data_IF_123132293551
#
_entry.id   IF_123132293551
#
_cell.length_a   1.000
_cell.length_b   1.000
_cell.length_c   1.000
_cell.angle_alpha   90.00
_cell.angle_beta   90.00
_cell.angle_gamma   90.00
#
_symmetry.space_group_name_H-M   'P 1'
#
loop_
_entity.id
_entity.type
_entity.pdbx_description
1 polymer ?
#
# COMPACT_ATOMS: atom_id res chain seq x y z
N UNK A 1 40.29 -0.40 -50.36
CA UNK A 1 40.53 0.88 -49.24
C UNK A 1 39.49 1.64 -49.57
N UNK A 2 38.90 1.82 -48.32
CA UNK A 2 38.29 3.06 -47.82
C UNK A 2 37.52 2.28 -46.80
N UNK A 3 38.01 2.50 -45.61
CA UNK A 3 37.72 2.55 -44.09
C UNK A 3 36.47 3.74 -43.86
N UNK A 4 35.61 3.13 -43.41
CA UNK A 4 34.76 3.81 -43.09
C UNK A 4 34.38 3.93 -41.57
N UNK A 5 34.85 4.74 -40.60
CA UNK A 5 34.51 4.83 -38.98
C UNK A 5 33.97 5.20 -38.83
N UNK A 6 32.71 3.67 -37.99
CA UNK A 6 31.31 4.27 -37.46
C UNK A 6 31.76 5.44 -36.34
N UNK A 7 30.69 6.71 -36.44
CA UNK A 7 31.09 7.63 -35.63
C UNK A 7 30.14 7.09 -33.89
N UNK A 8 30.62 6.54 -33.36
CA UNK A 8 29.55 6.46 -31.85
C UNK A 8 29.79 7.86 -31.34
N UNK A 9 28.37 8.25 -31.42
CA UNK A 9 27.97 9.32 -31.14
C UNK A 9 27.94 9.17 -29.48
N UNK A 10 28.69 9.62 -28.66
CA UNK A 10 29.10 10.16 -27.30
C UNK A 10 27.29 10.69 -26.57
N UNK A 11 26.68 9.45 -26.34
CA UNK A 11 25.32 10.13 -25.76
C UNK A 11 26.00 10.98 -24.20
N UNK A 12 25.20 12.47 -24.07
CA UNK A 12 25.85 13.04 -22.82
C UNK A 12 25.40 11.95 -21.65
N UNK A 13 25.95 11.39 -20.72
CA UNK A 13 25.02 10.57 -19.80
C UNK A 13 24.04 11.29 -18.77
N UNK A 14 22.87 10.69 -19.41
CA UNK A 14 21.84 10.99 -18.75
C UNK A 14 21.88 11.32 -17.39
N UNK A 15 21.41 12.78 -16.87
CA UNK A 15 21.11 12.51 -15.87
C UNK A 15 20.70 11.52 -14.50
N UNK A 16 21.28 11.27 -13.61
CA UNK A 16 20.23 10.05 -13.19
C UNK A 16 18.80 10.13 -12.68
N UNK A 17 18.18 10.37 -13.22
CA UNK A 17 16.09 10.07 -12.80
C UNK A 17 15.70 10.31 -11.45
N UNK A 18 15.30 10.80 -10.99
CA UNK A 18 15.15 11.03 -9.74
C UNK A 18 13.62 10.25 -9.45
N UNK A 19 13.17 9.61 -8.61
CA UNK A 19 12.29 8.53 -8.40
C UNK A 19 11.38 9.32 -7.05
N UNK A 20 10.02 9.15 -7.35
CA UNK A 20 9.31 9.20 -5.70
C UNK A 20 7.66 8.75 -6.01
N UNK A 21 7.42 7.96 -5.31
CA UNK A 21 6.22 7.10 -4.83
C UNK A 21 5.61 8.04 -4.15
N UNK A 22 4.23 8.85 -4.43
CA UNK A 22 3.29 9.61 -3.85
C UNK A 22 2.18 9.04 -3.88
N UNK A 23 1.73 8.47 -2.37
CA UNK A 23 0.16 8.33 -2.05
C UNK A 23 -0.97 8.80 -2.13
N UNK A 24 -2.14 9.04 -2.50
CA UNK A 24 -2.63 9.40 -2.59
C UNK A 24 -4.21 8.90 -1.39
N UNK A 25 -4.45 9.23 -0.53
CA UNK A 25 -5.06 8.47 0.85
C UNK A 25 -6.83 9.69 1.50
N UNK A 26 -7.77 9.49 1.38
CA UNK A 26 -8.65 10.12 1.74
C UNK A 26 -9.51 9.13 2.26
N UNK A 27 -10.67 9.69 2.73
CA UNK A 27 -12.10 8.93 3.76
C UNK A 27 -12.49 9.34 2.45
N UNK A 28 -14.01 8.43 1.91
CA UNK A 28 -14.62 7.98 1.06
C UNK A 28 -15.20 9.88 1.09
N UNK A 29 -15.53 10.33 -0.42
CA UNK A 29 -16.31 11.25 -0.90
C UNK A 29 -15.36 12.60 -0.70
N UNK A 30 -13.84 12.28 -0.33
CA UNK A 30 -12.84 13.69 0.05
C UNK A 30 -12.55 14.38 -1.04
N UNK A 31 -13.21 13.86 -2.19
CA UNK A 31 -12.45 14.06 -3.65
C UNK A 31 -11.06 13.68 -3.74
N UNK A 32 -10.72 12.47 -3.55
CA UNK A 32 -9.21 11.74 -3.96
C UNK A 32 -8.95 11.58 -5.27
N UNK A 33 -9.97 10.76 -6.18
CA UNK A 33 -9.95 11.03 -7.35
C UNK A 33 -10.06 11.92 -8.27
N UNK A 34 -10.75 12.97 -8.10
CA UNK A 34 -10.83 14.51 -8.54
C UNK A 34 -9.48 15.18 -8.34
N UNK A 35 -9.12 15.13 -6.87
CA UNK A 35 -7.64 15.07 -6.83
C UNK A 35 -6.29 14.73 -7.92
N UNK A 36 -6.64 13.24 -7.95
CA UNK A 36 -5.93 12.32 -8.71
C UNK A 36 -6.04 13.13 -10.29
N UNK A 37 -6.98 13.42 -10.71
CA UNK A 37 -7.26 13.46 -12.01
C UNK A 37 -6.76 14.88 -12.38
N UNK A 38 -7.20 16.13 -11.54
CA UNK A 38 -6.35 17.76 -11.43
C UNK A 38 -4.97 17.61 -11.11
N UNK A 39 -4.21 16.17 -10.53
CA UNK A 39 -2.82 16.70 -10.54
C UNK A 39 -2.44 16.27 -12.37
N UNK A 40 -3.21 15.26 -12.14
CA UNK A 40 -2.32 14.82 -13.81
C UNK A 40 -2.74 15.62 -15.14
N UNK A 41 -3.88 16.28 -14.88
CA UNK A 41 -4.22 17.10 -16.08
C UNK A 41 -2.94 18.59 -15.92
N UNK A 42 -2.73 18.81 -14.66
CA UNK A 42 -1.80 20.23 -14.89
C UNK A 42 -0.69 19.81 -14.85
N UNK A 43 -0.53 18.40 -14.95
CA UNK A 43 1.13 18.24 -15.24
C UNK A 43 0.85 17.44 -16.60
N UNK A 44 0.20 17.87 -17.35
CA UNK A 44 -0.11 16.81 -18.95
C UNK A 44 -0.43 15.96 -19.51
N UNK A 45 -0.02 14.99 -17.85
CA UNK A 45 -0.38 13.50 -18.44
C UNK A 45 -1.95 13.01 -19.00
N UNK A 46 -2.65 13.87 -18.64
CA UNK A 46 -3.66 13.28 -19.44
C UNK A 46 -4.77 15.24 -20.11
N UNK A 47 -5.41 14.78 -21.21
CA UNK A 47 -5.25 16.20 -22.02
C UNK A 47 -6.78 16.38 -22.05
N UNK A 48 -7.83 15.45 -20.86
CA UNK A 48 -9.20 16.00 -20.62
C UNK A 48 -9.41 15.62 -19.39
N UNK A 49 -9.94 17.03 -18.16
CA UNK A 49 -10.25 16.27 -16.92
C UNK A 49 -10.89 15.62 -16.96
N UNK A 50 -10.90 14.58 -16.81
CA UNK A 50 -12.11 13.34 -16.12
C UNK A 50 -12.87 13.39 -14.63
N UNK A 51 -13.96 13.42 -15.22
CA UNK A 51 -14.99 13.76 -13.75
C UNK A 51 -15.36 12.27 -13.23
N UNK A 52 -15.77 12.17 -11.93
CA UNK A 52 -16.19 11.08 -11.20
C UNK A 52 -17.91 10.92 -11.34
N UNK A 53 -18.61 11.88 -11.30
CA UNK A 53 -19.45 11.88 -12.01
C UNK A 53 -20.15 12.07 -13.73
N UNK A 54 -19.44 12.12 -14.33
CA UNK A 54 -19.47 11.52 -15.66
C UNK A 54 -18.93 10.18 -16.00
N UNK A 55 -17.79 9.73 -15.16
CA UNK A 55 -17.25 7.90 -15.00
C UNK A 55 -16.55 7.88 -16.19
N UNK A 56 -15.58 9.06 -16.50
CA UNK A 56 -14.60 9.56 -17.41
C UNK A 56 -13.64 9.41 -16.49
N UNK A 57 -13.06 9.06 -15.62
CA UNK A 57 -12.00 8.88 -14.80
C UNK A 57 -10.89 8.31 -15.52
N UNK A 58 -9.42 8.77 -15.55
CA UNK A 58 -8.69 8.25 -16.20
C UNK A 58 -7.94 6.70 -15.34
N UNK A 59 -8.08 7.24 -13.89
CA UNK A 59 -7.40 6.46 -12.97
C UNK A 59 -8.87 5.12 -12.57
N UNK A 60 -9.97 5.29 -12.73
CA UNK A 60 -11.23 4.58 -12.18
C UNK A 60 -11.59 3.40 -13.71
N UNK A 61 -10.76 2.65 -13.81
CA UNK A 61 -10.84 1.78 -15.26
C UNK A 61 -11.47 0.63 -15.10
N UNK A 62 -12.08 0.40 -13.96
CA UNK A 62 -13.02 -0.57 -13.51
C UNK A 62 -14.12 -0.71 -13.85
N UNK A 63 -15.03 -1.67 -14.03
CA UNK A 63 -16.62 -1.07 -14.17
C UNK A 63 -17.44 -1.00 -12.92
N UNK A 64 -17.12 -2.23 -11.88
CA UNK A 64 -17.31 -1.97 -10.52
C UNK A 64 -17.42 -0.38 -10.07
N UNK A 65 -15.83 -0.02 -10.22
CA UNK A 65 -15.84 1.28 -9.48
C UNK A 65 -15.83 2.32 -10.12
N UNK A 66 -16.09 2.45 -11.59
CA UNK A 66 -17.55 3.45 -12.47
C UNK A 66 -18.39 3.67 -11.94
N UNK A 67 -19.10 2.10 -11.55
CA UNK A 67 -20.08 1.89 -11.19
C UNK A 67 -20.97 2.71 -9.94
N UNK A 68 -19.75 2.92 -9.14
CA UNK A 68 -19.96 2.81 -7.61
C UNK A 68 -19.70 4.14 -7.44
N UNK A 69 -18.46 4.92 -7.94
CA UNK A 69 -17.98 6.46 -7.72
C UNK A 69 -16.83 5.95 -6.98
N UNK A 70 -16.24 4.56 -6.02
CA UNK A 70 -15.38 4.34 -4.94
C UNK A 70 -14.07 3.68 -5.70
N UNK A 71 -12.90 3.96 -5.42
CA UNK A 71 -11.54 3.17 -5.56
C UNK A 71 -11.48 1.92 -4.52
N UNK A 72 -11.69 0.86 -5.32
CA UNK A 72 -11.11 -0.71 -5.19
C UNK A 72 -10.00 -1.06 -5.11
N UNK A 73 -9.67 -0.75 -5.69
CA UNK A 73 -7.87 -1.16 -5.88
C UNK A 73 -7.33 -0.57 -5.96
N UNK A 74 -5.97 -0.29 -5.49
CA UNK A 74 -4.78 0.63 -5.62
C UNK A 74 -4.48 0.94 -7.14
N UNK A 75 -4.37 1.96 -7.80
CA UNK A 75 -4.20 2.33 -8.83
C UNK A 75 -2.80 3.20 -9.32
N UNK A 76 -2.42 3.09 -10.26
CA UNK A 76 -0.83 3.91 -10.62
C UNK A 76 -1.11 5.17 -11.71
N UNK A 77 -0.45 5.68 -11.65
CA UNK A 77 -0.52 6.98 -12.65
C UNK A 77 0.99 7.69 -12.42
N UNK A 78 1.89 7.67 -14.00
CA UNK A 78 2.56 8.12 -14.01
C UNK A 78 2.93 9.96 -14.57
N UNK A 79 3.50 10.60 -13.75
CA UNK A 79 3.61 11.87 -14.20
C UNK A 79 5.61 12.59 -14.08
N UNK A 80 5.77 13.83 -15.41
CA UNK A 80 7.06 14.13 -14.51
C UNK A 80 6.18 15.84 -13.48
N UNK A 81 6.96 16.12 -12.97
CA UNK A 81 7.31 17.00 -12.10
C UNK A 81 8.75 17.77 -11.85
N UNK A 82 8.97 18.66 -12.37
CA UNK A 82 9.98 19.09 -12.69
C UNK A 82 10.82 18.09 -13.43
N UNK A 83 12.33 18.07 -12.44
CA UNK A 83 13.01 17.07 -13.03
C UNK A 83 12.74 15.09 -12.17
N UNK A 84 11.67 15.67 -11.78
CA UNK A 84 11.25 14.16 -10.69
C UNK A 84 10.43 13.33 -11.79
N UNK A 85 10.54 12.16 -11.88
CA UNK A 85 10.04 10.66 -12.68
C UNK A 85 8.80 10.70 -11.44
N UNK A 86 7.45 10.80 -11.00
CA UNK A 86 6.72 10.82 -10.10
C UNK A 86 5.80 9.62 -10.06
N UNK A 87 5.45 8.40 -9.25
CA UNK A 87 4.99 7.60 -9.40
C UNK A 87 3.23 7.95 -8.39
N UNK A 88 2.48 7.87 -9.10
CA UNK A 88 0.83 8.79 -8.19
C UNK A 88 0.46 7.12 -8.15
N UNK A 89 0.16 7.02 -6.84
CA UNK A 89 -0.61 5.58 -6.06
C UNK A 89 -1.79 5.81 -5.69
N UNK A 90 -3.27 6.13 -6.25
CA UNK A 90 -4.32 6.51 -6.25
C UNK A 90 -4.69 5.15 -5.16
N UNK A 91 -5.14 5.31 -3.85
CA UNK A 91 -5.49 4.39 -2.74
C UNK A 91 -6.99 4.15 -2.73
N UNK A 92 -7.33 3.08 -2.14
CA UNK A 92 -9.21 2.68 -1.76
C UNK A 92 -9.14 3.68 -0.63
N UNK A 93 -10.06 4.71 -0.89
CA UNK A 93 -10.99 4.93 0.56
C UNK A 93 -11.98 4.58 1.09
N UNK A 94 -12.64 3.62 0.67
CA UNK A 94 -13.67 2.88 1.77
C UNK A 94 -13.03 1.89 2.78
N UNK A 95 -12.89 1.76 4.05
CA UNK A 95 -12.90 1.02 4.88
C UNK A 95 -12.90 -0.28 4.86
N UNK A 96 -13.35 -1.07 4.03
CA UNK A 96 -13.69 -2.26 3.26
C UNK A 96 -12.57 -2.73 2.52
N UNK A 97 -12.01 -1.83 1.99
CA UNK A 97 -10.45 -1.86 1.16
C UNK A 97 -8.91 -1.49 1.71
N UNK A 98 -9.42 -1.35 3.19
CA UNK A 98 -8.44 -0.81 4.12
C UNK A 98 -7.04 -1.83 3.97
N UNK A 99 -6.87 -3.08 4.11
CA UNK A 99 -5.97 -3.97 3.97
C UNK A 99 -5.47 -3.78 2.30
N UNK A 100 -5.73 -3.78 1.67
CA UNK A 100 -5.15 -2.69 0.33
C UNK A 100 -4.51 -1.83 0.70
N UNK A 101 -4.82 -1.00 0.55
CA UNK A 101 -4.50 0.56 1.20
C UNK A 101 -3.37 0.12 2.01
N UNK A 102 -3.41 -0.50 3.38
CA UNK A 102 -2.27 -0.60 4.19
C UNK A 102 -0.82 -1.02 3.68
N UNK A 103 -1.32 -2.19 2.66
CA UNK A 103 0.01 -2.83 1.74
C UNK A 103 0.48 -1.83 0.59
N UNK A 104 -0.39 -0.71 0.28
CA UNK A 104 0.53 -0.09 -0.79
C UNK A 104 1.22 1.28 -0.13
N UNK A 105 0.57 1.81 1.14
CA UNK A 105 1.64 2.45 1.80
C UNK A 105 3.14 2.21 2.40
N UNK A 106 3.58 0.68 2.23
CA UNK A 106 4.31 0.10 2.24
C UNK A 106 5.97 0.50 0.96
N UNK A 107 5.09 0.85 0.40
CA UNK A 107 6.00 1.77 -1.28
C UNK A 107 6.16 2.71 -1.31
N UNK A 108 5.02 3.51 -0.70
CA UNK A 108 5.16 5.23 -0.71
C UNK A 108 6.82 5.81 0.17
N UNK A 109 7.14 7.29 -0.34
CA UNK A 109 8.10 8.06 -0.17
C UNK A 109 7.47 9.58 0.39
N UNK A 110 6.66 9.19 0.03
CA UNK A 110 5.18 10.22 0.70
C UNK A 110 3.84 10.41 0.49
N UNK A 111 2.81 10.72 1.28
CA UNK A 111 1.79 10.71 1.27
C UNK A 111 0.79 11.83 1.02
N UNK A 112 0.04 12.26 0.19
CA UNK A 112 -0.95 13.32 0.60
C UNK A 112 -2.25 12.97 1.13
N UNK A 113 -2.79 13.60 2.08
CA UNK A 113 -3.84 13.04 2.80
C UNK A 113 -4.97 14.17 2.29
N UNK A 114 -5.78 13.48 1.50
CA UNK A 114 -6.79 14.56 1.33
C UNK A 114 -8.37 14.31 2.07
N UNK A 115 -8.47 15.88 2.24
CA UNK A 115 -9.46 15.83 3.51
C UNK A 115 -10.82 16.65 3.41
N UNK A 116 -11.92 16.49 3.52
CA UNK A 116 -13.27 17.32 2.49
C UNK A 116 -12.98 18.63 3.77
N UNK A 117 -13.44 20.02 3.08
CA UNK A 117 -13.50 20.90 3.97
C UNK A 117 -14.39 21.38 4.58
N UNK A 118 -15.46 20.51 4.02
CA UNK A 118 -16.81 20.52 4.42
C UNK A 118 -17.22 19.60 5.69
N UNK A 119 -16.36 18.72 5.34
CA UNK A 119 -16.75 17.35 6.53
C UNK A 119 -15.71 17.85 7.56
N UNK A 120 -14.31 18.32 7.46
CA UNK A 120 -13.54 17.89 8.36
C UNK A 120 -12.96 16.98 8.64
N UNK A 121 -12.12 16.77 9.67
CA UNK A 121 -11.48 15.50 9.96
C UNK A 121 -12.92 14.59 10.93
N UNK A 122 -12.25 13.63 9.95
CA UNK A 122 -13.13 12.49 10.43
C UNK A 122 -12.24 11.74 11.00
N UNK A 123 -13.23 10.08 11.89
CA UNK A 123 -13.27 8.98 12.01
C UNK A 123 -12.14 8.65 11.70
N UNK A 124 -12.03 8.38 9.98
CA UNK A 124 -11.54 7.23 9.09
C UNK A 124 -10.18 8.20 8.80
N UNK A 125 -10.36 9.47 8.94
CA UNK A 125 -9.14 10.48 8.38
C UNK A 125 -7.95 9.98 9.81
N UNK A 126 -8.38 9.46 10.87
CA UNK A 126 -7.52 9.76 12.16
C UNK A 126 -7.01 8.34 12.21
N UNK A 127 -7.69 6.66 11.51
CA UNK A 127 -7.39 5.69 11.37
C UNK A 127 -6.10 5.50 10.15
N UNK A 128 -6.03 6.79 8.70
CA UNK A 128 -5.19 6.92 7.86
C UNK A 128 -3.99 7.23 8.84
N UNK A 129 -4.12 8.38 9.48
CA UNK A 129 -3.43 9.41 9.70
C UNK A 129 -2.53 8.61 10.65
N UNK A 130 -3.46 7.82 12.05
CA UNK A 130 -2.46 6.41 12.56
C UNK A 130 -1.70 5.67 11.85
N UNK A 131 -1.98 5.00 10.35
CA UNK A 131 -1.48 4.11 9.69
C UNK A 131 0.09 4.78 9.15
N UNK A 132 0.01 6.22 8.71
CA UNK A 132 1.06 6.92 8.37
C UNK A 132 1.70 7.44 9.60
N UNK A 133 1.28 7.25 10.91
CA UNK A 133 2.21 7.54 11.80
C UNK A 133 3.21 6.36 12.05
N UNK A 134 2.51 5.06 11.46
CA UNK A 134 2.87 3.83 11.98
C UNK A 134 4.32 3.18 11.18
N UNK A 135 3.48 3.73 10.08
CA UNK A 135 4.89 3.73 8.68
C UNK A 135 5.55 4.60 8.42
N UNK A 136 5.41 5.81 9.44
CA UNK A 136 6.86 6.54 8.93
C UNK A 136 7.09 7.50 7.67
N UNK A 137 5.37 7.37 7.31
CA UNK A 137 5.53 8.27 6.06
C UNK A 137 4.98 9.77 6.28
N UNK A 138 6.47 10.76 5.64
CA UNK A 138 6.23 11.97 5.39
C UNK A 138 4.61 11.96 5.06
N UNK A 139 3.59 13.28 5.35
CA UNK A 139 2.89 13.29 4.90
C UNK A 139 2.35 14.77 4.63
N UNK A 140 1.80 15.01 3.64
CA UNK A 140 1.38 16.60 2.72
C UNK A 140 -0.41 16.58 3.21
N UNK A 141 -1.24 17.92 3.55
CA UNK A 141 -2.04 17.77 3.65
C UNK A 141 -3.13 18.43 2.62
N UNK A 142 -4.41 17.95 2.00
CA UNK A 142 -4.51 18.98 1.17
C UNK A 142 -6.61 18.99 1.91
N UNK A 143 -6.98 20.25 1.98
CA UNK A 143 -8.32 20.47 2.69
C UNK A 143 -8.72 21.24 1.20
N UNK A 144 -9.50 19.62 0.75
CA UNK A 144 -9.94 19.89 -0.21
C UNK A 144 -11.88 20.31 -0.33
N UNK A 145 -12.27 20.72 -1.41
CA UNK A 145 -13.79 21.20 -1.78
C UNK A 145 -13.90 22.65 -0.76
N UNK A 146 -12.99 23.28 -1.05
CA UNK A 146 -12.56 24.64 -0.19
C UNK A 146 -13.73 25.64 -0.72
N UNK A 147 -14.77 25.53 -1.80
CA UNK A 147 -15.58 26.28 -2.77
C UNK A 147 -16.98 25.55 -2.17
N UNK A 148 -17.30 25.02 -1.30
CA UNK A 148 -18.25 24.72 -1.10
C UNK A 148 -19.24 25.45 0.22
N UNK A 149 -20.04 26.22 0.68
CA UNK A 149 -20.08 27.31 1.77
C UNK A 149 -20.62 26.74 2.94
N UNK A 150 -19.91 27.39 3.72
CA UNK A 150 -19.58 27.23 5.01
C UNK A 150 -17.93 26.46 5.75
N UNK A 151 -17.41 26.60 4.73
CA UNK A 151 -16.04 26.13 5.33
C UNK A 151 -14.93 27.08 5.41
N UNK A 152 -14.67 27.39 6.85
CA UNK A 152 -13.68 28.13 7.51
C UNK A 152 -12.67 27.32 7.67
N UNK A 153 -11.04 28.30 7.21
CA UNK A 153 -9.84 27.45 7.18
C UNK A 153 -9.32 27.78 8.53
N UNK A 154 -9.71 28.57 9.08
CA UNK A 154 -9.30 29.01 10.73
C UNK A 154 -9.17 27.92 11.56
N UNK A 155 -10.90 27.28 11.60
CA UNK A 155 -11.47 26.33 12.22
C UNK A 155 -11.32 25.00 11.66
N UNK A 156 -10.81 25.03 10.69
CA UNK A 156 -10.06 23.32 9.75
C UNK A 156 -8.65 23.31 10.51
N UNK A 157 -8.15 24.32 10.68
CA UNK A 157 -6.58 24.44 10.89
C UNK A 157 -6.63 24.16 12.61
N UNK A 158 -7.52 24.77 13.27
CA UNK A 158 -7.70 24.50 14.59
C UNK A 158 -8.24 22.89 14.82
N UNK A 159 -8.75 22.81 13.51
CA UNK A 159 -9.63 21.09 13.73
C UNK A 159 -8.55 19.98 13.77
N UNK A 160 -7.79 20.50 12.39
CA UNK A 160 -6.40 19.54 11.91
C UNK A 160 -5.12 19.21 13.19
N UNK A 161 -5.33 20.51 13.98
CA UNK A 161 -4.35 20.31 15.15
C UNK A 161 -4.71 19.56 16.18
N UNK A 162 -5.83 20.18 16.28
CA UNK A 162 -6.64 18.97 17.56
C UNK A 162 -6.36 17.58 17.68
N UNK A 163 -7.00 16.91 16.50
CA UNK A 163 -7.49 16.04 15.87
C UNK A 163 -5.98 14.94 15.19
N UNK A 164 -5.36 16.06 14.46
CA UNK A 164 -4.37 15.09 14.18
C UNK A 164 -2.22 15.29 14.48
N UNK A 165 -2.51 16.51 14.69
CA UNK A 165 -1.40 17.05 14.84
C UNK A 165 -0.79 18.58 15.35
N UNK A 166 0.03 19.05 16.14
CA UNK A 166 0.11 19.99 16.40
C UNK A 166 1.32 20.70 15.45
N UNK A 167 1.90 19.86 14.89
CA UNK A 167 2.81 20.49 13.70
C UNK A 167 2.11 20.32 12.37
N UNK A 168 0.63 20.34 12.39
CA UNK A 168 0.12 20.87 10.85
C UNK A 168 0.12 22.23 10.77
N UNK A 169 0.78 22.89 9.68
CA UNK A 169 1.13 24.58 9.22
C UNK A 169 0.12 24.61 8.41
N UNK A 170 -0.40 25.91 8.08
CA UNK A 170 -0.72 26.23 6.92
C UNK A 170 0.29 27.22 6.18
N UNK A 171 0.37 26.37 4.97
CA UNK A 171 1.06 26.72 3.71
C UNK A 171 0.87 27.70 2.44
N UNK A 172 -0.24 27.87 2.80
CA UNK A 172 -1.44 29.04 2.03
C UNK A 172 -0.54 30.55 1.98
N UNK A 173 -0.67 31.30 1.10
CA UNK A 173 0.29 32.70 0.61
C UNK A 173 -0.80 33.70 1.41
N UNK A 174 -1.58 34.04 2.58
CA UNK A 174 -2.37 34.64 2.51
C UNK A 174 -1.98 35.00 3.97
N UNK A 175 -1.34 34.43 4.70
CA UNK A 175 -0.25 35.08 5.68
C UNK A 175 0.89 35.40 5.87
N UNK A 176 1.30 36.59 6.59
CA UNK A 176 2.60 37.04 7.09
C UNK A 176 3.96 35.95 7.01
N UNK A 177 4.48 36.10 6.52
CA UNK A 177 5.78 35.39 6.86
C UNK A 177 6.28 35.47 8.20
N UNK A 178 6.32 36.18 8.61
CA UNK A 178 6.97 36.34 10.12
C UNK A 178 6.21 35.06 10.99
N UNK A 179 4.77 35.40 10.90
CA UNK A 179 3.72 34.37 11.65
C UNK A 179 3.90 33.15 11.10
N UNK A 180 4.20 32.91 10.04
CA UNK A 180 4.39 31.46 9.66
C UNK A 180 5.80 31.20 9.44
N UNK A 181 6.61 31.35 10.11
CA UNK A 181 8.01 31.54 10.49
C UNK A 181 8.18 30.77 12.24
N UNK A 182 7.19 31.81 12.87
CA UNK A 182 6.85 31.37 14.39
C UNK A 182 6.70 30.07 14.31
N UNK A 183 5.18 29.43 13.85
CA UNK A 183 4.93 28.68 13.79
C UNK A 183 5.50 27.35 13.34
N UNK A 184 6.23 27.36 12.20
CA UNK A 184 7.15 26.29 12.15
C UNK A 184 8.63 26.46 13.03
N UNK A 185 8.66 27.14 13.69
CA UNK A 185 10.05 27.23 14.45
C UNK A 185 9.58 26.25 16.10
N UNK A 186 7.91 26.91 16.47
CA UNK A 186 7.42 26.12 17.19
C UNK A 186 7.16 24.23 17.33
N UNK A 187 7.59 23.95 16.07
CA UNK A 187 7.61 22.20 15.62
C UNK A 187 8.55 21.65 16.24
N UNK A 188 9.80 22.42 16.53
CA UNK A 188 11.51 21.91 16.48
C UNK A 188 12.04 22.68 17.87
N UNK A 189 12.59 22.37 18.43
CA UNK A 189 13.67 22.80 19.47
C UNK A 189 14.15 23.34 18.93
N UNK A 190 15.18 22.89 17.93
CA UNK A 190 16.16 22.85 17.38
C UNK A 190 16.20 24.09 16.36
N UNK A 191 15.00 24.08 15.59
CA UNK A 191 14.72 24.97 15.15
C UNK A 191 14.15 26.42 15.65
N UNK A 192 13.52 26.08 16.58
CA UNK A 192 13.29 27.57 17.72
C UNK A 192 14.78 28.10 17.63
N UNK A 193 15.83 27.76 18.21
CA UNK A 193 17.02 28.34 18.57
C UNK A 193 17.46 28.72 17.41
N UNK A 194 17.18 28.32 15.90
CA UNK A 194 18.41 28.46 14.81
C UNK A 194 17.34 29.91 14.83
N UNK A 195 15.92 30.09 14.60
CA UNK A 195 14.97 30.88 14.18
C UNK A 195 15.29 32.12 15.20
N UNK A 196 15.69 32.00 16.24
CA UNK A 196 16.00 33.30 16.99
C UNK A 196 17.28 33.79 17.03
N UNK A 197 18.54 32.86 16.82
CA UNK A 197 19.69 33.68 16.18
C UNK A 197 19.95 34.13 14.63
N UNK A 198 19.20 33.66 14.02
CA UNK A 198 19.16 33.77 12.36
C UNK A 198 17.89 34.48 11.89
N UNK A 199 17.19 34.53 12.66
CA UNK A 199 15.44 35.35 11.73
C UNK A 199 15.12 34.27 10.79
N UNK A 200 15.36 33.38 10.36
CA UNK A 200 15.05 33.09 9.03
C UNK A 200 15.05 31.30 9.32
N UNK A 201 14.22 30.32 8.57
CA UNK A 201 13.89 28.86 8.28
C UNK A 201 14.42 28.57 6.87
N UNK A 202 15.09 27.74 6.38
CA UNK A 202 15.38 27.12 4.88
C UNK A 202 14.51 26.33 5.01
N UNK A 203 14.16 26.10 3.71
CA UNK A 203 13.42 25.35 2.64
C UNK A 203 13.88 24.17 3.04
N UNK A 204 15.50 23.19 3.38
CA UNK A 204 16.33 22.21 3.75
C UNK A 204 15.73 21.97 5.14
N UNK A 205 15.51 22.77 6.05
CA UNK A 205 15.19 22.71 7.76
C UNK A 205 13.61 21.81 7.38
N UNK A 206 12.70 22.78 6.78
CA UNK A 206 11.29 22.23 6.68
C UNK A 206 10.89 20.95 5.56
N UNK A 207 12.04 20.57 4.46
CA UNK A 207 12.00 19.24 3.91
C UNK A 207 12.50 17.95 5.20
N UNK A 208 13.22 18.56 6.63
CA UNK A 208 13.90 17.78 6.82
C UNK A 208 12.56 17.08 8.15
N UNK A 209 12.20 18.62 8.55
CA UNK A 209 11.19 18.48 9.36
C UNK A 209 10.00 17.61 8.82
N UNK A 210 9.31 17.85 7.58
CA UNK A 210 8.71 16.83 7.15
C UNK A 210 8.92 15.75 6.67
N UNK A 211 9.98 14.96 6.50
CA UNK A 211 10.94 14.22 6.48
C UNK A 211 10.65 13.32 7.79
N UNK A 212 10.99 14.01 8.75
CA UNK A 212 10.75 13.41 10.48
C UNK A 212 9.47 13.74 10.88
N UNK A 213 8.40 13.58 10.06
CA UNK A 213 7.02 13.77 10.50
C UNK A 213 7.12 15.05 12.08
N UNK A 214 7.38 15.88 12.08
CA UNK A 214 7.60 17.06 12.73
C UNK A 214 6.54 18.15 12.29
N UNK A 215 6.70 18.34 11.02
CA UNK A 215 5.68 19.43 9.82
C UNK A 215 5.27 18.73 9.29
N UNK A 216 3.62 19.16 9.53
CA UNK A 216 2.99 18.92 8.08
C UNK A 216 2.13 19.68 7.09
N UNK A 217 3.14 19.87 6.18
CA UNK A 217 2.46 21.17 5.37
C UNK A 217 0.52 21.02 4.59
N UNK A 218 0.25 22.01 4.89
CA UNK A 218 -0.95 22.58 4.75
C UNK A 218 -1.64 23.16 3.62
N UNK A 219 -2.73 23.13 2.55
CA UNK A 219 -2.99 23.27 1.62
C UNK A 219 -4.29 23.36 1.20
N UNK A 220 -4.91 24.16 1.10
CA UNK A 220 -6.17 24.56 0.79
C UNK A 220 -6.80 24.67 -0.59
N UNK A 221 -7.67 23.73 -1.02
CA UNK A 221 -8.41 24.59 -2.39
C UNK A 221 -9.57 23.62 -2.67
N UNK A 222 -9.75 23.56 -4.31
CA UNK A 222 -10.71 22.70 -4.92
C UNK A 222 -10.22 22.27 -5.98
N UNK A 223 -10.12 21.08 -5.77
CA UNK A 223 -10.49 19.91 -6.72
C UNK A 223 -10.67 20.04 -8.00
N UNK A 224 -12.06 20.02 -7.84
CA UNK A 224 -13.08 20.57 -8.57
C UNK A 224 -12.76 21.76 -9.99
N UNK A 225 -12.43 22.47 -9.41
CA UNK A 225 -11.98 23.56 -9.89
C UNK A 225 -10.28 24.32 -10.06
N UNK A 226 -9.55 22.79 -10.02
CA UNK A 226 -7.66 23.23 -9.74
C UNK A 226 -7.42 24.44 -9.13
N UNK A 227 -7.79 24.81 -7.83
CA UNK A 227 -7.49 25.83 -6.96
C UNK A 227 -6.90 25.06 -5.99
N UNK A 228 -5.58 25.62 -5.70
CA UNK A 228 -4.71 25.49 -4.86
C UNK A 228 -3.79 24.21 -5.16
N UNK A 229 -4.32 23.29 -6.28
CA UNK A 229 -3.18 21.85 -6.74
C UNK A 229 -1.94 22.12 -7.26
N UNK A 230 -2.01 23.18 -7.67
CA UNK A 230 -0.58 23.89 -8.26
C UNK A 230 0.38 24.31 -6.76
N UNK A 231 -0.12 24.70 -6.17
CA UNK A 231 0.76 25.20 -4.66
C UNK A 231 1.06 23.58 -3.67
N UNK A 232 -0.44 22.72 -3.87
CA UNK A 232 0.66 21.28 -3.21
C UNK A 232 1.84 20.71 -3.94
N UNK A 233 1.61 20.89 -5.73
CA UNK A 233 2.51 20.28 -5.99
C UNK A 233 3.89 20.93 -6.09
N UNK A 234 3.84 22.59 -6.29
CA UNK A 234 5.22 23.05 -5.53
C UNK A 234 5.55 22.66 -4.22
N UNK A 235 4.82 22.75 -3.39
CA UNK A 235 5.31 22.23 -2.26
C UNK A 235 5.64 20.82 -1.65
N UNK A 236 5.13 19.68 -2.48
CA UNK A 236 5.54 18.58 -2.51
C UNK A 236 7.16 18.69 -3.41
N UNK A 237 6.88 19.26 -4.26
CA UNK A 237 8.64 19.69 -5.37
C UNK A 237 9.63 20.34 -4.00
N UNK A 238 9.18 21.17 -3.18
CA UNK A 238 10.10 22.26 -2.73
C UNK A 238 10.34 21.34 -1.03
N UNK A 239 9.66 20.66 -0.64
CA UNK A 239 9.73 19.87 0.92
C UNK A 239 9.55 18.73 0.31
N UNK A 240 9.31 17.63 -0.37
CA UNK A 240 9.45 16.49 -0.14
C UNK A 240 10.99 15.89 -0.35
N UNK A 241 11.33 14.62 0.38
CA UNK A 241 12.72 14.40 0.44
C UNK A 241 12.67 13.22 -0.52
N UNK A 242 13.91 13.39 -1.70
CA UNK A 242 14.02 12.39 -2.26
C UNK A 242 14.40 11.38 -1.55
N UNK A 243 14.10 9.75 -1.63
CA UNK A 243 14.69 8.84 -0.65
C UNK A 243 16.50 8.52 -1.09
N UNK A 244 16.98 7.68 -0.66
CA UNK A 244 18.34 7.33 -1.24
C UNK A 244 18.03 5.85 -1.10
N UNK A 245 18.77 5.06 -2.14
CA UNK A 245 18.77 3.49 -2.42
C UNK A 245 20.03 3.17 -2.49
N UNK A 246 20.35 1.82 -1.89
CA UNK A 246 21.34 0.98 -2.02
C UNK A 246 21.81 0.93 -3.18
N UNK A 247 23.58 0.20 -3.91
CA UNK A 247 23.46 -0.25 -5.18
C UNK A 247 23.05 -1.83 -4.89
N UNK A 248 23.29 -2.31 -4.19
CA UNK A 248 22.77 -3.91 -3.91
C UNK A 248 21.38 -3.85 -4.15
N UNK A 249 21.04 -4.31 -5.20
CA UNK A 249 19.56 -5.20 -5.67
C UNK A 249 18.90 -5.38 -4.11
N UNK A 250 17.67 -4.43 -4.67
CA UNK A 250 16.71 -4.92 -3.52
C UNK A 250 15.17 -4.87 -3.90
N UNK A 251 13.65 -5.25 -3.59
CA UNK A 251 12.54 -4.70 -4.08
C UNK A 251 11.66 -5.48 -3.18
N UNK A 252 10.56 -4.96 -2.76
CA UNK A 252 9.66 -4.93 -1.93
C UNK A 252 8.48 -5.41 -3.04
N UNK A 253 7.34 -6.16 -2.85
CA UNK A 253 6.33 -7.34 -3.41
C UNK A 253 5.06 -6.13 -2.14
N UNK A 254 4.57 -5.78 -3.04
CA UNK A 254 3.10 -5.22 -2.16
C UNK A 254 1.77 -5.53 -2.81
N UNK A 255 1.69 -6.29 -4.06
CA UNK A 255 0.26 -6.51 -4.39
C UNK A 255 0.91 -7.52 -5.42
N UNK A 256 0.18 -8.72 -5.98
CA UNK A 256 -0.16 -9.66 -6.26
C UNK A 256 -1.30 -9.07 -7.12
N UNK A 257 -1.37 -9.42 -8.54
CA UNK A 257 -2.69 -9.28 -9.56
C UNK A 257 -2.98 -10.15 -10.80
N UNK A 258 -3.83 -9.39 -11.80
CA UNK A 258 -3.75 -10.58 -13.02
C UNK A 258 -3.88 -9.50 -14.24
N UNK A 259 -3.53 -9.55 -15.07
CA UNK A 259 -3.90 -8.79 -16.36
C UNK A 259 -5.48 -8.97 -17.14
N UNK A 260 -5.59 -8.85 -17.83
CA UNK A 260 -6.66 -8.63 -18.72
C UNK A 260 -7.12 -10.22 -19.60
N UNK A 261 -5.55 -10.86 -19.04
CA UNK A 261 -5.59 -12.10 -20.41
C UNK A 261 -5.24 -13.48 -18.89
N UNK A 262 -5.42 -12.97 -17.94
CA UNK A 262 -5.15 -13.80 -16.24
C UNK A 262 -3.47 -13.70 -16.01
N UNK A 263 -3.25 -13.03 -16.90
CA UNK A 263 -1.28 -13.58 -16.81
C UNK A 263 -0.83 -13.15 -15.11
N UNK A 264 -0.29 -13.58 -14.34
CA UNK A 264 -0.18 -13.24 -12.99
C UNK A 264 0.83 -12.20 -13.04
N UNK A 265 0.52 -11.53 -12.30
CA UNK A 265 1.50 -9.95 -11.83
C UNK A 265 1.94 -9.51 -10.88
N UNK A 266 3.30 -9.63 -10.23
CA UNK A 266 3.97 -9.55 -9.84
C UNK A 266 4.53 -7.87 -9.40
N UNK A 267 3.83 -6.95 -8.70
CA UNK A 267 3.78 -5.60 -7.98
C UNK A 267 5.01 -5.31 -7.25
N UNK A 268 5.89 -4.40 -7.36
CA UNK A 268 7.23 -4.16 -6.45
C UNK A 268 7.52 -3.00 -6.77
N UNK A 269 8.45 -2.36 -5.38
CA UNK A 269 9.01 -1.39 -5.95
C UNK A 269 10.34 -1.89 -5.68
N UNK A 270 11.18 -1.23 -6.62
CA UNK A 270 12.71 -1.37 -6.63
C UNK A 270 13.43 -0.06 -5.52
N UNK A 271 13.89 -1.33 -4.88
CA UNK A 271 14.57 -0.23 -3.16
C UNK A 271 16.30 -0.38 -2.83
N UNK A 272 16.55 -1.46 -4.01
CA UNK A 272 18.20 -0.68 -4.53
C UNK A 272 18.29 -1.63 -5.42
N UNK A 273 19.46 -0.83 -6.29
CA UNK A 273 20.26 -1.70 -7.26
C UNK A 273 19.09 -1.99 -8.27
N UNK A 274 19.20 -2.64 -9.30
CA UNK A 274 18.26 -2.73 -10.02
C UNK A 274 17.66 -3.86 -10.65
N UNK A 275 16.66 -3.95 -10.94
CA UNK A 275 15.84 -5.08 -11.72
C UNK A 275 15.86 -4.99 -13.24
N UNK A 276 16.50 -6.36 -13.75
CA UNK A 276 16.34 -6.42 -15.04
C UNK A 276 15.63 -8.03 -15.77
N UNK A 277 14.74 -7.52 -16.82
CA UNK A 277 14.34 -8.75 -17.37
C UNK A 277 15.82 -9.83 -18.11
N UNK A 278 14.77 -10.55 -17.76
CA UNK A 278 15.36 -12.24 -17.91
C UNK A 278 16.89 -12.91 -16.93
N UNK A 279 17.12 -12.10 -15.58
CA UNK A 279 17.72 -12.32 -14.79
C UNK A 279 16.88 -12.86 -13.53
N UNK A 280 17.87 -14.21 -13.24
CA UNK A 280 17.12 -14.58 -12.21
C UNK A 280 17.39 -13.95 -10.81
N UNK A 281 15.90 -14.40 -10.20
CA UNK A 281 15.75 -13.71 -9.24
C UNK A 281 15.45 -15.27 -8.05
N UNK A 282 16.03 -14.73 -6.88
CA UNK A 282 15.86 -16.02 -6.05
C UNK A 282 15.19 -15.80 -4.64
N UNK A 283 14.63 -16.29 -3.93
CA UNK A 283 13.50 -15.98 -2.91
C UNK A 283 13.14 -17.18 -2.16
N UNK A 284 12.13 -17.11 -1.10
CA UNK A 284 11.47 -17.83 -0.57
C UNK A 284 10.03 -17.76 -0.68
N UNK A 285 9.38 -19.11 -0.94
CA UNK A 285 7.82 -19.33 -0.32
C UNK A 285 7.44 -18.51 0.75
N UNK A 286 5.92 -18.28 0.72
CA UNK A 286 5.39 -18.75 1.85
C UNK A 286 5.36 -19.00 2.97
N UNK A 287 5.94 -20.73 2.47
CA UNK A 287 6.24 -21.92 3.14
C UNK A 287 8.02 -22.04 3.51
N UNK A 288 8.62 -20.71 3.13
CA UNK A 288 9.48 -21.07 3.25
C UNK A 288 10.73 -21.84 2.45
N UNK A 289 10.12 -22.54 1.73
CA UNK A 289 10.67 -23.23 0.49
C UNK A 289 11.71 -22.11 -0.55
N UNK A 290 12.76 -22.53 -0.61
CA UNK A 290 13.75 -21.57 -1.83
C UNK A 290 13.44 -22.05 -3.27
N UNK A 291 13.21 -20.97 -4.09
CA UNK A 291 13.01 -20.52 -5.25
C UNK A 291 14.01 -19.90 -6.54
N UNK A 292 14.31 -20.14 -7.53
CA UNK A 292 14.45 -18.96 -8.48
C UNK A 292 14.07 -19.00 -9.44
N UNK A 293 13.53 -17.84 -9.84
CA UNK A 293 12.68 -18.16 -11.25
C UNK A 293 13.05 -16.40 -11.77
N UNK A 294 12.64 -16.10 -13.07
CA UNK A 294 13.12 -14.98 -14.34
C UNK A 294 12.20 -14.47 -14.80
N UNK A 295 12.19 -13.06 -14.55
CA UNK A 295 11.26 -12.02 -15.00
C UNK A 295 11.29 -12.15 -16.04
N UNK A 296 10.24 -12.04 -17.36
CA UNK A 296 9.72 -11.72 -18.51
C UNK A 296 9.40 -11.25 -18.91
N UNK A 297 8.81 -9.79 -18.41
CA UNK A 297 8.67 -8.51 -18.67
C UNK A 297 8.72 -7.74 -17.45
N UNK A 298 8.82 -6.34 -17.20
CA UNK A 298 8.82 -5.20 -16.66
C UNK A 298 7.67 -4.57 -17.18
N UNK A 299 6.93 -4.11 -16.45
CA UNK A 299 5.75 -3.21 -16.92
C UNK A 299 5.64 -2.29 -16.15
N UNK A 300 5.60 -0.66 -16.78
CA UNK A 300 5.47 0.69 -15.79
C UNK A 300 3.98 0.83 -16.37
N UNK A 301 2.51 0.64 -14.84
CA UNK A 301 1.82 1.38 -15.82
C UNK A 301 1.20 2.33 -15.47
N UNK A 302 0.34 3.12 -16.04
CA UNK A 302 -0.54 4.57 -15.75
C UNK A 302 -2.03 4.41 -16.40
N UNK A 303 -2.50 4.23 -15.27
CA UNK A 303 -4.14 3.92 -16.10
C UNK A 303 -4.01 2.37 -16.47
N UNK A 304 -4.67 2.10 -17.44
CA UNK A 304 -4.85 1.10 -17.73
C UNK A 304 -3.70 0.11 -18.68
N UNK A 305 -2.85 1.42 -19.25
CA UNK A 305 -1.84 1.21 -20.00
C UNK A 305 -0.47 1.20 -19.35
N UNK A 306 0.02 0.21 -20.03
CA UNK A 306 1.60 0.69 -19.40
C UNK A 306 3.10 0.36 -20.32
N UNK A 307 4.09 0.57 -20.02
CA UNK A 307 5.44 0.64 -20.78
C UNK A 307 6.25 -0.86 -20.44
N UNK A 308 6.34 -1.37 -21.63
CA UNK A 308 7.60 -2.32 -21.18
C UNK A 308 9.06 -1.81 -21.22
N UNK A 309 10.15 -2.07 -19.93
CA UNK A 309 11.16 -1.65 -20.14
C UNK A 309 11.83 -3.07 -19.36
N UNK A 310 13.22 -2.59 -20.07
CA UNK A 310 13.85 -3.48 -19.53
C UNK A 310 14.86 -3.90 -18.42
N UNK A 311 14.88 -2.32 -17.66
CA UNK A 311 15.29 -2.63 -16.33
C UNK A 311 14.45 -1.41 -15.45
N UNK A 312 14.27 -1.98 -14.07
CA UNK A 312 13.79 -1.56 -12.75
C UNK A 312 14.56 -0.91 -12.11
N UNK A 313 14.32 0.76 -12.32
CA UNK A 313 15.93 1.15 -11.38
C UNK A 313 15.48 1.11 -9.57
N UNK A 314 16.16 1.19 -8.95
CA UNK A 314 15.75 1.97 -7.30
C UNK A 314 15.15 3.26 -7.37
N UNK A 315 14.25 3.41 -6.75
CA UNK A 315 12.86 3.80 -6.75
C UNK A 315 11.57 3.88 -7.85
N UNK A 316 11.84 2.76 -8.61
CA UNK A 316 10.49 2.52 -9.73
C UNK A 316 9.77 1.67 -8.76
N UNK A 317 8.42 2.32 -9.32
CA UNK A 317 7.23 0.76 -8.89
C UNK A 317 6.81 0.20 -10.18
N UNK A 318 6.93 -1.03 -10.13
CA UNK A 318 6.56 -1.69 -11.41
C UNK A 318 5.68 -3.06 -11.67
N UNK A 319 5.23 -3.80 -12.28
CA UNK A 319 4.40 -5.12 -12.64
C UNK A 319 5.51 -5.80 -12.65
N UNK A 320 6.13 -6.78 -12.93
CA UNK A 320 6.43 -7.75 -13.24
C UNK A 320 5.57 -9.23 -13.59
N UNK A 321 6.33 -9.93 -14.87
CA UNK A 321 5.24 -11.74 -15.18
C UNK A 321 6.61 -12.51 -14.89
N UNK A 322 6.18 -13.55 -15.07
CA UNK A 322 7.03 -14.56 -15.01
C UNK A 322 7.51 -15.30 -13.97
N UNK A 323 7.20 -14.58 -12.51
CA UNK A 323 7.34 -14.96 -10.92
C UNK A 323 6.38 -15.86 -10.46
N UNK A 324 6.36 -16.69 -10.15
CA UNK A 324 5.17 -17.71 -9.32
C UNK A 324 4.80 -18.29 -8.17
N UNK A 325 5.82 -17.06 -7.25
CA UNK A 325 6.16 -17.73 -5.76
C UNK A 325 6.48 -16.43 -5.02
N UNK A 326 6.48 -15.43 -5.84
CA UNK A 326 6.46 -14.44 -5.14
C UNK A 326 4.81 -14.37 -4.23
N UNK A 327 4.75 -13.18 -2.95
CA UNK A 327 3.72 -13.09 -2.15
C UNK A 327 3.38 -11.63 -1.81
N UNK A 328 2.52 -10.77 -1.61
CA UNK A 328 2.53 -9.44 -0.94
C UNK A 328 2.57 -9.56 0.15
N UNK A 329 3.53 -8.64 0.49
CA UNK A 329 5.18 -8.26 1.71
C UNK A 329 6.23 -8.66 1.25
N UNK A 330 6.84 -9.80 0.34
CA UNK A 330 8.04 -10.45 -0.01
C UNK A 330 8.53 -9.81 0.21
N UNK A 331 10.00 -9.32 0.88
CA UNK A 331 11.20 -9.00 0.16
C UNK A 331 11.83 -9.61 -0.46
N UNK A 332 12.81 -9.05 -1.80
CA UNK A 332 13.76 -9.64 -2.35
C UNK A 332 14.93 -8.99 -2.30
N UNK A 333 15.87 -9.97 -2.85
CA UNK A 333 17.62 -9.17 -2.92
C UNK A 333 17.68 -9.02 -0.98
N UNK A 334 18.06 -8.09 -0.98
CA UNK A 334 18.43 -7.29 0.08
C UNK A 334 17.34 -6.72 1.06
N UNK A 335 16.37 -6.14 0.46
CA UNK A 335 15.17 -6.11 1.28
C UNK A 335 14.48 -7.22 2.20
N UNK A 336 14.09 -6.46 3.21
CA UNK A 336 13.66 -7.75 4.51
C UNK A 336 11.92 -7.76 4.02
N UNK A 337 11.82 -8.69 4.21
CA UNK A 337 10.22 -9.09 4.57
C UNK A 337 8.65 -7.82 5.15
N UNK A 338 8.07 -7.46 4.78
CA UNK A 338 7.01 -6.49 5.22
C UNK A 338 6.79 -6.72 6.91
N UNK A 339 6.42 -5.87 7.26
CA UNK A 339 5.50 -5.62 8.68
C UNK A 339 4.13 -6.51 8.15
N UNK A 340 3.32 -7.28 8.67
CA UNK A 340 1.81 -7.75 8.89
C UNK A 340 1.30 -6.63 8.91
N UNK A 341 0.00 -6.53 8.29
CA UNK A 341 -0.64 -5.52 8.10
C UNK A 341 -1.22 -5.76 9.15
N UNK A 342 -1.76 -3.80 9.89
CA UNK A 342 -2.74 -4.06 11.16
C UNK A 342 -3.89 -4.44 10.73
N UNK A 343 -4.37 -3.89 9.80
CA UNK A 343 -5.99 -3.95 9.77
C UNK A 343 -6.47 -5.68 8.84
N UNK A 344 -7.03 -6.00 10.24
CA UNK A 344 -7.35 -8.03 10.16
C UNK A 344 -8.80 -7.30 9.37
N UNK A 345 -9.33 -8.71 8.74
CA UNK A 345 -10.79 -8.78 8.99
C UNK A 345 -11.70 -8.97 9.64
N UNK A 346 -12.77 -8.80 10.38
CA UNK A 346 -13.30 -8.93 10.98
C UNK A 346 -14.70 -9.93 11.12
N UNK A 347 -14.85 -9.92 10.16
CA UNK A 347 -16.31 -10.90 9.77
C UNK A 347 -15.55 -11.94 8.89
N UNK A 348 -16.12 -13.06 9.21
CA UNK A 348 -16.41 -14.30 8.45
C UNK A 348 -17.42 -14.94 7.54
N UNK A 349 -17.53 -15.03 6.96
CA UNK A 349 -18.89 -15.72 5.58
C UNK A 349 -18.60 -16.96 5.27
N UNK A 350 -19.56 -18.05 5.02
CA UNK A 350 -19.34 -19.46 4.33
C UNK A 350 -20.17 -18.70 3.17
N UNK A 351 -18.90 -19.51 2.00
CA UNK A 351 -19.39 -19.55 0.51
C UNK A 351 -20.71 -20.45 -0.01
N UNK A 352 -21.55 -20.07 -0.12
CA UNK A 352 -22.94 -21.01 -0.96
C UNK A 352 -22.91 -21.05 -2.47
N UNK A 353 -22.86 -22.06 -2.85
CA UNK A 353 -23.07 -22.36 -4.47
C UNK A 353 -24.23 -23.32 -4.89
N UNK A 354 -24.60 -22.86 -6.11
CA UNK A 354 -25.87 -23.91 -6.71
C UNK A 354 -25.58 -25.37 -6.54
N UNK A 355 -26.67 -26.30 -6.56
CA UNK A 355 -26.44 -27.64 -5.97
C UNK A 355 -25.29 -28.68 -6.70
N UNK A 356 -25.27 -28.25 -8.22
CA UNK A 356 -24.79 -28.91 -9.02
C UNK A 356 -23.40 -28.54 -8.90
N UNK A 357 -22.58 -27.23 -8.12
CA UNK A 357 -21.27 -27.22 -7.82
C UNK A 357 -20.61 -28.25 -7.14
N UNK A 358 -19.73 -28.65 -7.28
CA UNK A 358 -18.65 -29.12 -6.96
C UNK A 358 -17.63 -28.31 -5.87
N UNK A 359 -18.60 -28.33 -4.67
CA UNK A 359 -17.03 -27.24 -3.79
C UNK A 359 -15.75 -27.31 -3.38
N UNK A 360 -15.09 -28.65 -3.36
CA UNK A 360 -14.02 -28.81 -3.89
C UNK A 360 -13.23 -28.17 -4.96
N UNK A 361 -14.05 -28.57 -5.94
CA UNK A 361 -13.47 -27.94 -6.98
C UNK A 361 -13.20 -26.60 -7.26
N UNK A 362 -14.64 -25.84 -6.78
CA UNK A 362 -14.53 -24.56 -6.37
C UNK A 362 -13.76 -24.23 -5.83
N UNK A 363 -13.14 -24.61 -4.59
CA UNK A 363 -12.40 -24.01 -3.76
C UNK A 363 -10.89 -24.09 -4.16
N UNK A 364 -10.65 -24.75 -5.19
CA UNK A 364 -9.46 -25.28 -5.90
C UNK A 364 -9.17 -23.90 -7.23
N UNK A 365 -10.68 -23.47 -7.53
CA UNK A 365 -10.56 -22.63 -8.68
C UNK A 365 -10.90 -20.91 -8.11
N UNK A 366 -10.72 -21.09 -6.73
CA UNK A 366 -10.79 -19.65 -5.93
C UNK A 366 -9.65 -19.39 -5.88
N UNK A 367 -8.52 -20.12 -5.08
CA UNK A 367 -7.83 -20.31 -4.53
C UNK A 367 -7.26 -18.69 -4.77
N UNK A 368 -6.91 -18.76 -6.24
CA UNK A 368 -6.07 -17.75 -7.28
C UNK A 368 -6.38 -16.56 -6.59
N UNK A 369 -7.27 -15.83 -5.85
CA UNK A 369 -8.08 -14.77 -5.45
C UNK A 369 -7.77 -14.54 -4.12
N UNK A 370 -6.87 -15.81 -3.32
CA UNK A 370 -6.15 -15.14 -1.71
C UNK A 370 -4.95 -14.64 -2.52
N UNK A 371 -4.33 -14.82 -3.35
CA UNK A 371 -3.13 -14.61 -4.05
C UNK A 371 -3.36 -12.85 -4.09
N UNK A 372 -4.61 -12.43 -4.68
CA UNK A 372 -4.69 -10.86 -4.89
C UNK A 372 -5.42 -10.31 -3.86
N UNK A 373 -6.06 -11.06 -2.73
CA UNK A 373 -6.71 -10.35 -1.64
C UNK A 373 -6.30 -11.47 -0.48
N UNK A 374 -5.20 -11.11 -0.23
CA UNK A 374 -4.62 -12.37 1.15
C UNK A 374 -5.22 -12.20 2.45
N UNK A 375 -6.09 -11.26 2.56
CA UNK A 375 -7.00 -11.35 3.95
C UNK A 375 -8.65 -12.10 3.68
N UNK A 376 -8.36 -12.22 2.56
CA UNK A 376 -9.89 -13.27 2.27
C UNK A 376 -9.96 -14.96 3.40
N UNK A 377 -8.11 -15.02 3.58
CA UNK A 377 -8.02 -16.30 4.43
C UNK A 377 -8.91 -17.46 4.03
N UNK A 378 -8.83 -17.83 2.75
CA UNK A 378 -9.97 -18.99 2.39
C UNK A 378 -9.67 -20.13 3.23
N UNK A 379 -10.76 -20.67 3.94
CA UNK A 379 -10.46 -22.04 4.50
C UNK A 379 -11.45 -22.69 4.16
N UNK A 380 -10.86 -24.04 3.75
CA UNK A 380 -11.69 -25.34 3.42
C UNK A 380 -11.41 -26.52 4.90
N UNK A 381 -13.47 -26.37 4.84
CA UNK A 381 -13.75 -27.23 6.36
C UNK A 381 -13.95 -28.63 5.11
N UNK A 382 -12.83 -29.53 4.96
CA UNK A 382 -13.15 -30.57 4.98
C UNK A 382 -14.40 -31.44 5.28
N UNK A 383 -14.70 -31.58 6.83
CA UNK A 383 -15.88 -32.16 7.81
C UNK A 383 -17.13 -31.76 7.28
N UNK A 384 -17.04 -30.27 7.02
CA UNK A 384 -18.55 -29.54 6.75
C UNK A 384 -18.88 -29.65 4.98
N UNK A 385 -17.90 -29.69 4.60
CA UNK A 385 -17.52 -29.50 3.09
C UNK A 385 -18.07 -28.40 2.88
N UNK A 386 -17.71 -27.35 3.44
CA UNK A 386 -17.81 -25.85 3.23
C UNK A 386 -16.33 -25.03 2.65
N UNK A 387 -16.56 -23.83 2.39
CA UNK A 387 -15.89 -22.98 2.12
C UNK A 387 -16.20 -21.34 2.92
N UNK A 388 -15.03 -20.80 3.83
CA UNK A 388 -15.14 -19.56 4.32
C UNK A 388 -13.96 -18.84 4.01
N UNK A 389 -14.57 -17.56 4.48
CA UNK A 389 -13.89 -16.48 3.63
C UNK A 389 -14.00 -15.55 4.83
N UNK A 390 -12.96 -14.84 5.22
CA UNK A 390 -13.02 -13.54 6.08
C UNK A 390 -12.93 -12.23 5.27
N UNK A 391 -13.51 -11.18 5.06
CA UNK A 391 -13.90 -10.08 4.94
C UNK A 391 -13.96 -8.47 5.62
N UNK A 392 -13.08 -7.39 5.39
CA UNK A 392 -13.58 -6.16 6.21
C UNK A 392 -14.91 -5.73 6.21
N UNK A 393 -15.46 -6.27 5.46
CA UNK A 393 -16.95 -5.27 5.20
C UNK A 393 -17.71 -5.96 4.84
N UNK A 394 -19.11 -5.31 4.12
CA UNK A 394 -20.38 -6.21 3.44
C UNK A 394 -19.82 -5.56 1.83
N UNK A 395 -19.47 -4.18 1.67
CA UNK A 395 -19.11 -3.70 0.17
C UNK A 395 -18.10 -5.06 -0.61
N UNK A 396 -17.29 -5.66 -0.05
CA UNK A 396 -16.50 -6.22 -0.23
C UNK A 396 -16.92 -7.58 -0.43
N UNK A 397 -18.21 -8.09 -0.02
CA UNK A 397 -19.14 -9.60 -0.42
C UNK A 397 -19.25 -9.18 -1.91
N UNK A 398 -20.16 -8.11 -2.01
CA UNK A 398 -20.69 -7.60 -3.64
C UNK A 398 -19.94 -7.55 -4.59
N UNK A 399 -18.44 -7.05 -4.27
CA UNK A 399 -17.28 -7.35 -5.17
C UNK A 399 -16.90 -8.43 -5.62
N UNK A 400 -16.31 -9.27 -4.36
CA UNK A 400 -16.36 -10.30 -4.80
C UNK A 400 -17.08 -11.35 -4.82
N UNK A 401 -18.73 -11.45 -5.11
CA UNK A 401 -19.64 -11.90 -5.75
C UNK A 401 -19.40 -11.83 -7.33
N UNK A 402 -19.37 -10.54 -7.98
CA UNK A 402 -19.09 -10.18 -8.75
C UNK A 402 -17.75 -10.14 -9.45
N UNK A 403 -16.29 -10.67 -9.14
CA UNK A 403 -15.32 -10.79 -9.37
C UNK A 403 -15.45 -12.48 -9.52
N UNK A 404 -16.02 -13.28 -8.79
CA UNK A 404 -16.10 -14.71 -8.82
C UNK A 404 -17.02 -14.92 -10.14
N UNK A 405 -18.17 -14.71 -10.17
CA UNK A 405 -18.77 -14.71 -10.81
C UNK A 405 -18.57 -14.07 -12.60
N UNK A 406 -17.93 -13.04 -12.74
CA UNK A 406 -17.08 -12.50 -14.04
C UNK A 406 -15.80 -12.79 -14.70
N UNK A 407 -15.01 -13.80 -13.52
CA UNK A 407 -13.51 -14.31 -13.66
C UNK A 407 -13.76 -16.07 -14.08
N UNK A 408 -14.92 -16.49 -13.08
CA UNK A 408 -14.53 -18.09 -12.86
C UNK A 408 -16.61 -18.52 -13.06
N UNK A 409 -17.18 -18.03 -13.64
CA UNK A 409 -18.48 -18.17 -14.10
C UNK A 409 -19.48 -18.74 -13.43
N UNK A 410 -18.91 -18.61 -12.14
CA UNK A 410 -19.90 -19.23 -10.78
C UNK A 410 -20.82 -18.11 -10.07
N UNK A 411 -21.91 -18.60 -9.92
CA UNK A 411 -22.65 -18.01 -8.94
C UNK A 411 -22.37 -18.58 -7.37
N UNK A 412 -22.22 -17.21 -6.74
CA UNK A 412 -21.37 -17.48 -5.60
C UNK A 412 -23.16 -16.41 -4.27
N UNK A 413 -23.55 -17.47 -3.18
CA UNK A 413 -24.01 -16.45 -2.05
C UNK A 413 -22.72 -16.39 -1.26
N UNK A 414 -23.18 -15.75 0.27
CA UNK A 414 -22.39 -15.18 1.53
C UNK A 414 -23.72 -15.20 2.64
N UNK A 415 -23.87 -16.76 3.58
CA UNK A 415 -24.52 -16.97 4.42
C UNK A 415 -24.39 -16.19 5.12
N UNK A 416 -24.70 -16.37 6.46
CA UNK A 416 -24.80 -15.29 7.68
C UNK A 416 -23.48 -15.41 8.05
N UNK A 417 -22.99 -13.77 8.72
CA UNK A 417 -21.09 -14.13 8.70
C UNK A 417 -21.72 -14.08 10.04
N UNK A 418 -20.06 -14.70 11.07
CA UNK A 418 -20.33 -14.58 12.15
C UNK A 418 -18.45 -13.65 12.58
N UNK A 419 -18.57 -13.16 13.48
CA UNK A 419 -17.37 -12.23 13.93
C UNK A 419 -16.17 -13.45 13.98
N UNK A 420 -14.88 -12.68 13.87
CA UNK A 420 -13.74 -13.98 13.83
C UNK A 420 -13.38 -13.20 15.44
N UNK A 421 -13.45 -14.74 16.23
CA UNK A 421 -13.05 -14.75 17.68
C UNK A 421 -11.42 -15.11 17.43
N UNK A 422 -10.86 -13.93 18.21
CA UNK A 422 -9.19 -14.98 18.73
C UNK A 422 -9.62 -15.33 19.65
N UNK A 423 -8.68 -16.41 19.72
CA UNK A 423 -8.33 -17.24 21.45
C UNK A 423 -7.24 -17.60 21.75
N UNK A 424 -7.27 -17.59 23.17
CA UNK A 424 -5.77 -17.65 23.76
C UNK A 424 -6.17 -18.69 25.26
N UNK A 425 -5.20 -19.31 25.72
CA UNK A 425 -5.35 -19.55 26.81
C UNK A 425 -4.99 -19.33 28.06
N UNK A 426 -6.34 -19.69 29.58
CA UNK A 426 -6.08 -18.77 30.14
C UNK A 426 -4.32 -18.73 31.15
N UNK A 427 -4.43 -20.44 31.19
CA UNK A 427 -3.33 -20.59 31.66
C UNK A 427 -2.14 -21.80 31.43
N UNK A 428 -1.41 -21.87 32.20
CA UNK A 428 -0.45 -23.25 31.41
C UNK A 428 -1.11 -24.12 31.20
N UNK A 429 -1.12 -25.28 30.13
CA UNK A 429 -1.92 -26.24 30.07
C UNK A 429 -1.04 -27.40 28.94
N UNK A 430 -0.67 -28.84 29.23
CA UNK A 430 -0.20 -30.07 28.91
C UNK A 430 -0.61 -30.37 27.85
N UNK A 431 -0.68 -30.69 26.59
CA UNK A 431 -1.36 -31.56 25.24
C UNK A 431 -0.54 -32.83 25.48
N UNK A 432 -1.06 -34.06 25.28
CA UNK A 432 -0.22 -34.77 24.84
C UNK A 432 -0.72 -36.14 24.08
N UNK A 433 0.08 -36.05 22.69
CA UNK A 433 -0.30 -36.54 21.46
C UNK A 433 -0.16 -37.90 21.82
N UNK A 434 -0.32 -38.93 21.57
CA UNK A 434 -0.15 -40.34 21.17
C UNK A 434 -0.20 -40.91 20.02
N UNK A 435 0.92 -41.70 19.60
CA UNK A 435 0.58 -42.25 17.79
C UNK A 435 1.24 -43.97 17.91
N UNK A 436 0.41 -45.35 17.97
CA UNK A 436 1.16 -46.13 17.92
C UNK A 436 0.77 -47.58 16.97
N UNK A 437 0.87 -46.91 15.62
CA UNK A 437 0.19 -47.86 15.00
C UNK A 437 1.59 -48.56 14.39
N UNK A 438 1.19 -50.02 13.98
CA UNK A 438 2.24 -50.61 13.41
C UNK A 438 3.83 -50.93 13.91
N UNK A 439 4.25 -50.95 15.15
CA UNK A 439 5.11 -50.67 15.66
C UNK A 439 5.88 -49.72 15.62
N UNK A 440 5.39 -48.16 14.86
CA UNK A 440 5.87 -47.34 15.08
C UNK A 440 5.14 -46.39 16.75
N UNK A 441 5.50 -45.89 17.51
CA UNK A 441 5.32 -45.59 18.62
C UNK A 441 6.24 -43.89 18.50
N UNK A 442 5.47 -42.95 19.04
CA UNK A 442 5.18 -41.70 18.89
C UNK A 442 4.35 -41.08 20.16
N UNK A 443 5.25 -40.33 20.84
CA UNK A 443 4.78 -39.63 22.17
C UNK A 443 5.19 -37.94 21.94
N UNK A 444 4.27 -37.03 21.88
CA UNK A 444 4.51 -35.77 22.04
C UNK A 444 3.54 -35.05 22.90
N UNK A 445 4.83 -34.30 23.91
CA UNK A 445 4.20 -33.61 24.91
C UNK A 445 3.93 -31.97 24.60
N UNK A 446 2.99 -31.47 24.39
CA UNK A 446 3.14 -29.64 24.21
C UNK A 446 2.92 -29.33 25.46
N UNK A 447 3.56 -28.36 25.97
CA UNK A 447 3.48 -27.17 26.95
C UNK A 447 2.96 -25.70 26.55
N UNK A 448 1.49 -25.46 26.86
CA UNK A 448 1.62 -24.46 25.99
C UNK A 448 1.44 -23.35 26.82
N UNK A 449 1.46 -22.32 26.49
CA UNK A 449 1.66 -21.10 27.66
C UNK A 449 0.65 -19.88 27.19
N UNK A 450 0.21 -19.43 27.86
CA UNK A 450 -0.73 -17.66 27.57
C UNK A 450 0.81 -16.73 26.96
N UNK A 451 0.76 -16.40 25.69
CA UNK A 451 1.73 -15.19 25.25
C UNK A 451 0.88 -13.97 25.60
N UNK A 452 2.17 -12.80 25.13
CA UNK A 452 1.41 -11.43 24.99
C UNK A 452 0.64 -11.38 24.27
N UNK A 453 -0.37 -10.52 24.20
CA UNK A 453 -1.47 -10.27 22.95
C UNK A 453 -0.64 -9.80 22.23
N UNK A 454 -0.87 -10.44 20.70
CA UNK A 454 -0.15 -10.03 19.15
C UNK A 454 1.04 -10.76 19.26
N UNK A 455 1.95 -11.20 20.31
CA UNK A 455 2.91 -11.98 20.18
C UNK A 455 2.99 -13.25 18.84
N UNK A 456 1.40 -13.62 18.51
CA UNK A 456 1.38 -15.39 17.58
C UNK A 456 1.42 -15.93 18.39
N UNK A 457 2.14 -16.98 17.16
CA UNK A 457 2.82 -18.48 18.02
C UNK A 457 3.66 -18.55 18.26
N UNK A 458 4.77 -19.18 19.17
CA UNK A 458 5.98 -18.97 19.30
C UNK A 458 6.11 -20.21 19.96
N UNK A 459 6.82 -21.12 18.99
CA UNK A 459 8.17 -22.35 19.51
C UNK A 459 9.57 -22.61 19.96
N UNK A 460 9.25 -23.41 21.27
CA UNK A 460 10.71 -23.06 21.74
C UNK A 460 10.64 -25.13 22.22
N UNK A 461 11.93 -25.15 22.87
CA UNK A 461 11.91 -26.96 23.57
C UNK A 461 12.48 -26.75 24.96
N UNK A 462 11.76 -27.32 25.95
CA UNK A 462 12.44 -27.28 26.93
C UNK A 462 13.15 -28.83 27.12
N UNK A 463 13.28 -29.54 25.92
CA UNK A 463 13.86 -30.75 25.98
C UNK A 463 15.70 -30.83 26.11
N UNK A 464 16.43 -31.63 26.86
CA UNK A 464 17.52 -31.54 27.52
C UNK A 464 17.82 -31.99 25.51
N UNK A 465 19.39 -31.56 25.06
CA UNK A 465 20.10 -32.47 23.87
C UNK A 465 20.44 -33.62 24.36
N UNK A 466 20.73 -33.85 26.07
CA UNK A 466 21.25 -35.20 26.09
C UNK A 466 20.14 -36.30 26.04
N UNK A 467 18.57 -36.00 25.93
CA UNK A 467 17.78 -36.16 25.94
C UNK A 467 17.08 -36.89 24.56
N UNK A 468 17.07 -35.79 23.78
CA UNK A 468 16.98 -35.66 21.96
C UNK A 468 17.89 -34.83 21.70
N UNK A 469 18.26 -35.18 20.52
CA UNK A 469 19.27 -34.45 19.36
C UNK A 469 18.51 -33.34 19.03
N UNK A 470 19.43 -32.14 19.05
CA UNK A 470 19.24 -30.82 18.44
C UNK A 470 18.88 -30.78 17.03
N UNK A 471 19.46 -31.99 16.18
CA UNK A 471 18.58 -31.96 15.06
C UNK A 471 17.22 -32.57 14.65
N UNK A 472 16.67 -33.32 16.09
CA UNK A 472 15.25 -33.88 15.79
C UNK A 472 14.09 -33.24 16.54
N UNK A 473 14.86 -32.29 17.49
CA UNK A 473 14.00 -31.11 17.96
C UNK A 473 13.93 -30.23 17.21
N UNK A 474 14.23 -30.14 15.94
CA UNK A 474 14.29 -28.92 14.84
C UNK A 474 13.09 -29.20 13.66
N UNK A 475 13.08 -30.71 13.93
CA UNK A 475 12.07 -30.90 12.68
C UNK A 475 10.47 -30.70 13.14
#
# INVERSE_FOLDING_TARGET
>A
MENTSGNRKNNPAAKPEKYINIGLLAHVDAGKTTLAEAILYLQGSIRKLGRVDHRDTFLDTDAMERARGITIFSKQARLTLGDWQVTLLDTPGHVDFSAEMERTLQVLDCAVLVISGADGVQSHVETLWRLLRRYEIPTFLFINKMDQPGTDREALMAGLKARLDDGCVDFGEDRSREAWLEELAMCDEELMEQYLEDGGIEAEDISRLTAERKVFPCYFGSALKNEGVDKLLEGIRRYARLPEYPETFGAKVYKIGRDAQGARLTYLKVTGGCLQVKKPLKGKSREGEPWEEKTDQIRLYSGTGFQMVQEARAGMVCAVTGLTKTYSGQGLGAEPASELPVLEPVLTYRLSFPADVDIHRAYRMLRPLEEEIPELHMLWDASANEIRVQVMGEVQIEILQNLIRERFELGVGFDAGSIVYKETIADTVEGVGHFEPLRHYAEVHLLLEPGEPGSGLQFDTICSEDVLDRDWQRL
#
